data_IF_081519031396
#
_entry.id   IF_081519031396
#
_cell.length_a   1.000
_cell.length_b   1.000
_cell.length_c   1.000
_cell.angle_alpha   90.00
_cell.angle_beta   90.00
_cell.angle_gamma   90.00
#
_symmetry.space_group_name_H-M   'P 1'
#
loop_
_entity.id
_entity.type
_entity.pdbx_description
1 polymer ?
#
# COMPACT_ATOMS: atom_id res chain seq x y z
N UNK A 1 27.93 -6.44 -31.51
CA UNK A 1 27.53 -7.31 -30.05
C UNK A 1 26.56 -6.03 -29.40
N UNK A 2 24.91 -6.10 -29.78
CA UNK A 2 24.77 -5.37 -29.17
C UNK A 2 24.74 -4.73 -27.22
N UNK A 3 25.06 -3.77 -26.96
CA UNK A 3 24.60 -2.97 -25.99
C UNK A 3 23.08 -3.15 -25.40
N UNK A 4 22.97 -3.91 -24.50
CA UNK A 4 21.19 -4.11 -23.96
C UNK A 4 21.38 -2.64 -23.22
N UNK A 5 20.49 -1.69 -23.37
CA UNK A 5 20.14 -0.40 -23.42
C UNK A 5 19.49 -0.80 -21.71
N UNK A 6 20.09 -0.58 -20.54
CA UNK A 6 19.08 -0.39 -19.23
C UNK A 6 17.95 0.51 -19.66
N UNK A 7 16.98 -0.50 -19.55
CA UNK A 7 15.73 0.60 -19.02
C UNK A 7 15.47 1.54 -18.18
N UNK A 8 15.33 2.69 -18.69
CA UNK A 8 14.54 3.33 -17.67
C UNK A 8 13.42 3.31 -16.98
N UNK A 9 13.71 2.55 -15.70
CA UNK A 9 13.11 2.74 -14.38
C UNK A 9 12.53 4.26 -14.16
N UNK A 10 11.55 4.95 -15.01
CA UNK A 10 10.76 5.68 -14.53
C UNK A 10 9.69 4.96 -12.81
N UNK A 11 10.49 5.22 -11.97
CA UNK A 11 9.95 4.73 -10.55
C UNK A 11 8.41 4.83 -10.74
N UNK A 12 7.70 5.72 -11.30
CA UNK A 12 6.63 6.36 -11.23
C UNK A 12 6.30 7.29 -9.63
N UNK A 13 7.10 7.88 -8.79
CA UNK A 13 7.56 8.22 -7.76
C UNK A 13 7.05 9.35 -7.92
N UNK A 14 6.45 10.67 -7.06
CA UNK A 14 6.81 12.29 -6.99
C UNK A 14 7.77 12.62 -6.56
N UNK A 15 8.66 13.63 -6.96
CA UNK A 15 9.39 14.13 -6.06
C UNK A 15 8.91 14.89 -5.07
N UNK A 16 9.97 15.34 -3.79
CA UNK A 16 9.67 16.20 -2.30
C UNK A 16 9.83 17.32 -2.99
N UNK A 17 9.92 18.17 -1.92
CA UNK A 17 9.96 19.68 -1.95
C UNK A 17 11.23 20.23 -2.06
N UNK A 18 12.37 19.22 -2.25
CA UNK A 18 13.70 19.33 -2.62
C UNK A 18 14.34 18.61 -4.13
N UNK A 19 13.02 18.13 -4.08
CA UNK A 19 13.70 17.34 -5.64
C UNK A 19 13.98 16.31 -5.81
N UNK A 20 14.00 15.56 -4.08
CA UNK A 20 14.68 14.07 -4.15
C UNK A 20 13.12 13.11 -4.60
N UNK A 21 13.35 11.86 -4.57
CA UNK A 21 12.43 10.72 -5.15
C UNK A 21 11.82 10.60 -3.44
N UNK A 22 10.92 10.58 -3.54
CA UNK A 22 10.14 9.68 -2.55
C UNK A 22 9.55 8.35 -3.47
N UNK A 23 10.83 7.10 -3.13
CA UNK A 23 11.06 6.11 -3.63
C UNK A 23 9.86 5.15 -3.04
N UNK A 24 9.29 5.75 -2.14
CA UNK A 24 7.72 4.34 -1.68
C UNK A 24 6.78 5.07 -2.23
N UNK A 25 6.51 5.97 -3.02
CA UNK A 25 5.13 6.77 -2.94
C UNK A 25 5.20 6.18 -4.29
N UNK A 26 3.61 5.71 -5.02
CA UNK A 26 3.28 6.12 -6.20
C UNK A 26 2.83 6.59 -6.50
N UNK A 27 2.39 7.43 -7.83
CA UNK A 27 1.97 8.14 -8.40
C UNK A 27 1.28 7.95 -10.15
N UNK A 28 0.23 7.29 -10.51
CA UNK A 28 0.06 7.08 -11.76
C UNK A 28 0.76 7.75 -12.47
N UNK A 29 0.34 9.11 -12.86
CA UNK A 29 0.56 10.59 -13.23
C UNK A 29 2.06 10.47 -13.66
N UNK A 30 2.74 10.29 -12.60
CA UNK A 30 4.81 10.19 -12.92
C UNK A 30 5.33 9.20 -13.02
N UNK A 31 4.52 7.83 -13.80
CA UNK A 31 4.83 6.86 -14.04
C UNK A 31 4.22 6.53 -15.73
N UNK A 32 5.64 6.50 -16.39
CA UNK A 32 5.27 6.22 -17.55
C UNK A 32 4.85 5.14 -18.59
N UNK A 33 4.57 4.33 -17.40
CA UNK A 33 3.86 2.89 -17.72
C UNK A 33 2.49 2.86 -17.51
N UNK A 34 1.91 4.12 -16.47
CA UNK A 34 0.59 3.78 -16.15
C UNK A 34 0.00 5.31 -16.43
N UNK A 35 0.38 6.35 -16.96
CA UNK A 35 0.25 7.71 -17.02
C UNK A 35 -0.61 7.76 -17.97
N UNK A 36 -0.87 7.27 -19.18
CA UNK A 36 -1.42 7.12 -20.04
C UNK A 36 -2.81 6.14 -19.91
N UNK A 37 -3.28 5.63 -19.07
CA UNK A 37 -4.14 4.42 -19.16
C UNK A 37 -5.41 5.71 -18.18
N UNK A 38 -6.82 5.52 -18.73
CA UNK A 38 -7.05 5.81 -17.91
C UNK A 38 -7.96 5.29 -16.48
N UNK A 39 -7.99 6.43 -15.56
CA UNK A 39 -7.94 6.27 -14.19
C UNK A 39 -9.04 4.79 -13.51
N UNK A 40 -9.93 4.90 -14.45
CA UNK A 40 -11.12 3.97 -14.35
C UNK A 40 -10.77 2.47 -14.62
N UNK A 41 -9.77 2.78 -15.88
CA UNK A 41 -9.16 1.55 -16.21
C UNK A 41 -7.94 0.73 -15.86
N UNK A 42 -7.49 1.89 -14.73
CA UNK A 42 -5.90 1.58 -14.34
C UNK A 42 -5.98 0.13 -13.45
N UNK A 43 -7.11 -0.11 -12.39
CA UNK A 43 -6.40 -1.05 -12.01
C UNK A 43 -7.90 -2.30 -12.74
N UNK A 44 -7.23 -3.45 -12.71
CA UNK A 44 -8.20 -4.33 -13.16
C UNK A 44 -7.80 -5.63 -12.22
N UNK A 45 -9.54 -6.66 -11.88
CA UNK A 45 -9.15 -7.59 -11.24
C UNK A 45 -8.87 -8.58 -12.43
N UNK A 46 -7.67 -9.53 -11.84
CA UNK A 46 -7.00 -11.04 -12.38
C UNK A 46 -8.09 -11.96 -12.07
N UNK A 47 -8.92 -12.82 -12.52
CA UNK A 47 -9.38 -14.37 -11.93
C UNK A 47 -8.25 -15.23 -11.95
N UNK A 48 -7.71 -15.51 -12.66
CA UNK A 48 -6.42 -16.61 -12.76
C UNK A 48 -5.48 -16.53 -11.35
N UNK A 49 -5.32 -15.57 -10.94
CA UNK A 49 -4.46 -14.97 -10.20
C UNK A 49 -5.19 -14.71 -8.95
N UNK A 50 -6.31 -14.17 -8.77
CA UNK A 50 -7.33 -13.87 -7.61
C UNK A 50 -6.75 -12.73 -7.12
N UNK A 51 -6.42 -11.81 -7.77
CA UNK A 51 -5.59 -10.22 -7.36
C UNK A 51 -6.00 -9.29 -8.17
N UNK A 52 -6.16 -8.14 -7.64
CA UNK A 52 -6.02 -6.67 -8.53
C UNK A 52 -4.79 -6.66 -9.02
N UNK A 53 -4.29 -5.99 -10.19
CA UNK A 53 -3.09 -5.59 -10.95
C UNK A 53 -3.30 -4.63 -12.05
N UNK A 54 -2.00 -3.59 -11.95
CA UNK A 54 -2.48 -2.33 -12.97
C UNK A 54 -2.33 -2.55 -14.50
N UNK A 55 -2.96 -1.87 -14.94
CA UNK A 55 -3.04 -1.53 -16.41
C UNK A 55 -1.87 -0.96 -16.96
N UNK A 56 -1.36 -1.37 -18.26
CA UNK A 56 -0.40 -0.19 -18.85
C UNK A 56 -0.77 0.09 -20.21
N UNK A 57 -1.06 1.06 -20.63
CA UNK A 57 -0.95 0.96 -22.54
C UNK A 57 0.23 0.43 -23.10
N UNK A 58 0.12 -0.64 -24.10
CA UNK A 58 1.08 -1.14 -24.87
C UNK A 58 1.16 -0.09 -26.09
N UNK A 59 2.92 0.28 -25.88
CA UNK A 59 3.28 1.47 -25.99
C UNK A 59 3.46 1.28 -28.18
N UNK A 60 3.18 0.20 -28.68
CA UNK A 60 2.59 0.11 -30.11
C UNK A 60 1.67 0.08 -31.06
N UNK A 61 0.39 -0.28 -30.32
CA UNK A 61 -0.94 -0.63 -30.23
C UNK A 61 -1.52 0.47 -29.83
N UNK A 62 -1.59 0.57 -28.18
CA UNK A 62 -2.15 1.75 -27.85
C UNK A 62 -3.60 1.50 -27.21
N UNK A 63 -3.25 -0.27 -27.14
CA UNK A 63 -4.57 -1.30 -26.36
C UNK A 63 -3.75 -1.53 -24.71
N UNK A 64 -4.84 -1.20 -24.23
CA UNK A 64 -4.49 -1.70 -22.91
C UNK A 64 -4.27 -3.28 -22.43
N UNK A 65 -2.80 -3.62 -22.05
CA UNK A 65 -2.48 -4.16 -21.53
C UNK A 65 -2.80 -4.88 -19.74
N UNK A 66 -2.35 -6.12 -19.82
CA UNK A 66 -2.03 -6.16 -17.83
C UNK A 66 -0.84 -5.75 -17.58
N UNK A 67 -0.34 -5.28 -16.25
CA UNK A 67 0.98 -4.89 -15.47
C UNK A 67 1.02 -6.42 -15.00
N UNK A 68 1.46 -7.33 -15.68
CA UNK A 68 1.71 -8.96 -15.06
C UNK A 68 2.93 -8.54 -13.97
N UNK A 69 3.45 -7.76 -13.38
CA UNK A 69 4.46 -8.17 -12.59
C UNK A 69 3.99 -7.20 -11.53
N UNK A 70 3.17 -6.72 -11.47
CA UNK A 70 2.58 -5.11 -10.54
C UNK A 70 1.14 -6.41 -9.84
N UNK A 71 0.73 -6.11 -8.10
CA UNK A 71 -0.06 -6.42 -8.01
C UNK A 71 -0.72 -5.39 -6.93
N UNK A 72 -2.06 -5.13 -6.77
CA UNK A 72 -2.64 -3.96 -5.84
C UNK A 72 -3.53 -4.34 -4.95
N UNK A 73 -3.15 -3.68 -3.82
CA UNK A 73 -3.83 -4.23 -2.54
C UNK A 73 -4.45 -2.91 -1.81
N UNK A 74 -5.72 -3.00 -1.53
CA UNK A 74 -6.14 -2.06 -0.91
C UNK A 74 -6.64 -1.98 0.39
N UNK A 75 -6.01 -1.08 1.37
CA UNK A 75 -6.02 -0.84 3.00
C UNK A 75 -7.78 0.09 3.29
N UNK A 76 -8.09 -0.37 4.44
CA UNK A 76 -8.87 0.68 5.12
C UNK A 76 -8.68 0.32 6.81
N UNK A 77 -8.82 1.52 7.33
CA UNK A 77 -8.98 1.15 9.07
C UNK A 77 -10.46 2.13 9.56
N UNK A 78 -10.97 1.04 10.26
CA UNK A 78 -12.64 1.62 10.73
C UNK A 78 -12.58 1.85 12.08
N UNK A 79 -13.39 2.53 12.79
CA UNK A 79 -13.53 2.50 14.16
C UNK A 79 -15.11 4.13 14.46
N UNK A 80 -15.22 3.13 15.10
CA UNK A 80 -16.66 3.81 15.97
C UNK A 80 -16.74 4.21 17.05
N UNK A 81 -17.09 5.31 17.03
CA UNK A 81 -16.91 5.87 18.59
C UNK A 81 -15.56 6.60 18.77
N UNK A 82 -14.75 6.98 17.87
CA UNK A 82 -13.51 7.10 17.84
C UNK A 82 -13.48 8.04 19.12
N UNK A 83 -11.99 8.58 19.57
CA UNK A 83 -11.91 9.24 21.14
C UNK A 83 -13.16 8.96 22.03
N UNK A 84 -13.85 8.06 22.31
CA UNK A 84 -14.56 7.74 23.34
C UNK A 84 -14.79 6.33 24.04
N UNK A 85 -14.77 6.05 25.37
CA UNK A 85 -14.52 5.01 25.92
C UNK A 85 -15.13 3.67 25.30
N UNK A 86 -16.32 3.47 24.50
CA UNK A 86 -16.65 2.59 23.64
C UNK A 86 -15.93 2.46 21.95
N UNK A 87 -15.14 3.14 21.84
CA UNK A 87 -14.26 3.18 20.75
C UNK A 87 -14.24 1.58 20.53
N UNK A 88 -14.02 1.28 19.24
CA UNK A 88 -14.53 0.20 18.90
C UNK A 88 -13.38 0.24 17.25
N UNK A 89 -12.55 -0.21 16.68
CA UNK A 89 -11.98 -0.30 15.52
C UNK A 89 -11.15 -1.68 14.69
N UNK A 90 -11.43 -1.74 13.71
CA UNK A 90 -11.34 -2.75 13.08
C UNK A 90 -9.99 -2.66 11.27
N UNK A 91 -10.13 -3.60 10.69
CA UNK A 91 -9.02 -3.16 9.77
C UNK A 91 -9.85 -4.03 8.41
N UNK A 92 -9.29 -3.78 7.32
CA UNK A 92 -9.62 -4.20 6.12
C UNK A 92 -8.62 -4.08 5.05
N UNK A 93 -8.38 -5.46 4.02
CA UNK A 93 -7.64 -5.80 3.11
C UNK A 93 -8.43 -6.53 2.38
N UNK A 94 -8.42 -5.86 1.00
CA UNK A 94 -9.06 -6.14 -0.21
C UNK A 94 -8.28 -6.30 -1.58
N UNK A 95 -7.69 -7.60 -2.07
CA UNK A 95 -7.02 -7.96 -2.67
C UNK A 95 -7.80 -8.08 -4.40
N UNK A 96 -9.13 -8.10 -4.51
CA UNK A 96 -10.45 -8.19 -5.32
C UNK A 96 -11.49 -8.88 -5.09
N UNK A 97 -12.32 -8.72 -6.32
CA UNK A 97 -13.76 -9.55 -6.01
C UNK A 97 -13.26 -10.72 -5.36
N UNK A 98 -14.16 -11.39 -4.44
CA UNK A 98 -14.17 -12.68 -4.12
C UNK A 98 -12.62 -13.54 -3.62
N UNK A 99 -11.39 -12.68 -3.94
CA UNK A 99 -10.23 -12.91 -3.57
C UNK A 99 -10.27 -13.96 -2.05
N UNK A 100 -9.29 -15.07 -2.55
CA UNK A 100 -9.63 -15.91 -1.05
C UNK A 100 -8.38 -15.13 -0.12
N UNK A 101 -8.05 -13.88 -0.26
CA UNK A 101 -6.87 -13.17 0.35
C UNK A 101 -7.02 -11.90 0.60
N UNK A 102 -8.55 -11.84 0.53
CA UNK A 102 -9.76 -10.93 1.43
C UNK A 102 -9.30 -10.86 2.37
N UNK A 103 -9.40 -9.96 3.64
CA UNK A 103 -9.46 -10.02 4.70
C UNK A 103 -9.46 -9.35 5.33
N UNK A 104 -10.34 -9.21 7.02
CA UNK A 104 -10.93 -8.14 7.74
C UNK A 104 -10.75 -8.37 8.75
N UNK A 105 -10.66 -8.07 10.16
CA UNK A 105 -11.45 -8.35 11.40
C UNK A 105 -11.19 -7.03 12.44
N UNK A 106 -11.16 -6.89 13.90
CA UNK A 106 -11.39 -6.55 14.53
C UNK A 106 -9.71 -5.93 15.11
N UNK A 107 -9.96 -5.03 15.75
CA UNK A 107 -8.89 -4.78 16.15
C UNK A 107 -8.41 -4.93 17.24
N UNK A 108 -7.52 -5.75 17.93
CA UNK A 108 -7.79 -6.19 19.72
C UNK A 108 -7.70 -5.61 20.59
N UNK A 109 -8.42 -5.93 21.37
CA UNK A 109 -9.50 -5.20 22.27
C UNK A 109 -8.06 -4.36 23.28
N UNK A 110 -7.22 -4.77 23.55
CA UNK A 110 -5.76 -4.33 24.12
C UNK A 110 -5.01 -3.61 23.43
N UNK A 111 -5.24 -2.93 22.49
CA UNK A 111 -4.84 -2.23 21.06
C UNK A 111 -5.70 -0.63 21.19
N UNK A 112 -4.75 0.49 20.93
CA UNK A 112 -5.39 1.47 21.11
C UNK A 112 -6.55 1.58 19.69
N UNK A 113 -8.01 2.12 20.76
CA UNK A 113 -8.93 1.58 19.61
C UNK A 113 -9.09 3.28 18.71
N UNK A 114 -8.46 3.13 17.69
CA UNK A 114 -8.58 4.86 16.75
C UNK A 114 -8.40 4.15 15.16
N UNK A 115 -8.81 5.24 14.59
CA UNK A 115 -9.04 5.18 13.31
C UNK A 115 -7.45 4.92 12.19
N UNK A 116 -6.57 5.90 12.94
CA UNK A 116 -5.22 5.78 12.51
C UNK A 116 -4.34 4.11 13.13
N UNK A 117 -4.74 3.73 14.17
CA UNK A 117 -4.11 2.20 14.73
C UNK A 117 -5.27 1.11 13.81
N UNK A 118 -6.16 1.17 13.63
CA UNK A 118 -6.57 0.25 12.85
C UNK A 118 -6.17 0.22 11.10
N UNK A 119 -5.62 1.75 10.82
CA UNK A 119 -4.90 1.60 9.22
C UNK A 119 -3.85 0.56 8.86
N UNK A 120 -2.89 1.17 10.32
CA UNK A 120 -1.93 0.58 10.80
C UNK A 120 -1.77 -0.84 10.66
N UNK A 121 -3.39 -1.04 11.42
CA UNK A 121 -2.80 -2.90 11.40
C UNK A 121 -3.47 -3.65 10.22
N UNK A 122 -4.21 -2.78 9.10
CA UNK A 122 -4.71 -2.99 7.92
C UNK A 122 -3.58 -3.21 7.00
N UNK A 123 -2.44 -2.43 7.57
CA UNK A 123 -1.12 -2.47 6.71
C UNK A 123 -0.20 -3.70 6.98
N UNK A 124 -0.20 -3.72 8.27
CA UNK A 124 0.74 -4.75 9.52
C UNK A 124 0.04 -5.88 8.61
N UNK A 125 -1.08 -6.50 8.25
CA UNK A 125 -2.24 -7.91 7.88
C UNK A 125 -1.97 -7.85 6.49
N UNK A 126 -1.92 -6.73 5.35
CA UNK A 126 -1.61 -6.84 4.14
C UNK A 126 -0.34 -7.10 3.92
N UNK A 127 0.61 -7.12 4.34
CA UNK A 127 2.27 -7.63 4.41
C UNK A 127 2.30 -8.80 4.99
N UNK A 128 1.43 -9.01 6.12
CA UNK A 128 1.36 -10.47 6.45
C UNK A 128 0.87 -11.66 5.47
N UNK A 129 -0.06 -11.03 4.32
CA UNK A 129 -0.78 -12.18 3.24
C UNK A 129 0.25 -12.02 2.01
N UNK A 130 0.56 -10.89 1.76
CA UNK A 130 1.48 -10.60 0.69
C UNK A 130 2.90 -11.74 0.93
N UNK A 131 3.34 -11.65 2.03
CA UNK A 131 4.53 -12.60 2.07
C UNK A 131 4.25 -13.89 2.17
N UNK A 132 3.13 -14.29 2.95
CA UNK A 132 2.56 -15.91 3.48
C UNK A 132 1.63 -16.28 2.11
N UNK A 133 1.56 -15.83 1.04
CA UNK A 133 0.68 -16.01 0.05
C UNK A 133 0.90 -15.37 -1.27
N UNK A 134 1.09 -14.21 -1.23
CA UNK A 134 1.32 -13.65 -2.93
C UNK A 134 2.76 -13.45 -3.55
N UNK A 135 4.15 -13.88 -2.43
CA UNK A 135 5.28 -13.48 -2.32
C UNK A 135 5.65 -14.90 -3.25
N UNK A 136 4.41 -15.64 -3.23
CA UNK A 136 5.11 -17.36 -3.88
C UNK A 136 5.05 -16.93 -5.46
N UNK A 137 4.52 -16.28 -6.16
CA UNK A 137 4.68 -15.83 -7.52
C UNK A 137 5.87 -14.90 -7.89
N UNK A 138 6.88 -15.79 -8.16
CA UNK A 138 8.14 -15.19 -8.74
C UNK A 138 8.01 -14.62 -9.67
N UNK A 139 6.99 -14.28 -10.49
CA UNK A 139 6.95 -13.11 -11.91
C UNK A 139 6.82 -11.89 -11.14
N UNK A 140 5.96 -11.76 -9.63
CA UNK A 140 5.89 -10.44 -9.33
C UNK A 140 7.43 -9.79 -8.81
N UNK A 141 7.15 -8.47 -8.83
CA UNK A 141 7.74 -7.68 -8.80
C UNK A 141 7.44 -6.28 -7.58
N UNK A 142 6.59 -6.37 -8.13
CA UNK A 142 5.95 -4.92 -7.38
C UNK A 142 4.78 -5.02 -6.56
N UNK A 143 4.56 -4.16 -5.25
CA UNK A 143 3.37 -4.17 -4.38
C UNK A 143 2.80 -2.85 -4.76
N UNK A 144 1.36 -2.27 -5.46
CA UNK A 144 1.05 -1.31 -5.05
C UNK A 144 -0.37 -1.13 -3.52
N UNK A 145 0.27 -0.48 -2.28
CA UNK A 145 -0.78 -0.24 -1.26
C UNK A 145 -1.60 1.20 -1.54
N UNK A 146 -2.99 0.57 -1.71
CA UNK A 146 -3.53 1.90 -1.77
C UNK A 146 -4.27 1.88 -0.62
N UNK A 147 -4.19 3.40 -0.20
CA UNK A 147 -5.36 3.63 0.62
C UNK A 147 -5.95 5.09 0.92
N UNK A 148 -6.77 5.46 1.18
CA UNK A 148 -7.24 6.84 1.32
C UNK A 148 -7.11 7.85 2.72
N UNK A 149 -5.59 7.32 3.80
CA UNK A 149 -5.38 7.69 4.50
C UNK A 149 -3.83 8.57 4.02
N UNK A 150 -4.26 9.59 3.74
CA UNK A 150 -3.01 10.66 3.60
C UNK A 150 -1.65 10.95 4.25
N UNK A 151 -2.25 10.47 6.06
CA UNK A 151 -1.09 10.33 7.15
C UNK A 151 -0.67 9.08 6.83
N UNK A 152 -1.06 7.64 6.59
CA UNK A 152 -0.76 6.39 6.30
C UNK A 152 0.04 6.90 5.29
N UNK A 153 0.04 7.09 3.77
CA UNK A 153 0.48 6.61 2.62
C UNK A 153 1.93 7.94 2.98
N UNK A 154 1.97 8.66 3.11
CA UNK A 154 2.93 10.24 4.05
C UNK A 154 4.31 9.39 5.11
N UNK A 155 3.41 9.09 5.74
CA UNK A 155 4.25 8.62 6.80
C UNK A 155 5.16 6.97 6.41
N UNK A 156 4.39 6.11 5.57
CA UNK A 156 5.41 5.23 4.65
C UNK A 156 6.13 5.36 3.64
N UNK A 157 6.18 7.09 3.08
CA UNK A 157 6.89 6.94 1.78
C UNK A 157 7.80 8.83 1.97
N UNK A 158 7.61 9.42 3.02
CA UNK A 158 8.21 10.43 3.48
C UNK A 158 8.72 10.27 4.57
N UNK A 159 8.25 10.30 5.31
CA UNK A 159 8.68 10.64 7.44
C UNK A 159 9.29 9.62 7.71
N UNK A 160 9.04 8.22 7.42
CA UNK A 160 9.17 7.34 8.69
C UNK A 160 10.89 7.51 8.73
N UNK A 161 11.94 7.50 7.62
CA UNK A 161 13.39 7.58 7.65
C UNK A 161 13.79 9.02 8.47
N UNK A 162 13.17 10.15 8.39
CA UNK A 162 13.34 11.30 9.07
C UNK A 162 13.02 10.85 10.54
N UNK A 163 11.45 10.22 10.68
CA UNK A 163 11.78 9.53 12.20
C UNK A 163 12.27 8.66 13.05
N UNK A 164 13.01 7.82 11.79
CA UNK A 164 13.99 6.86 13.07
C UNK A 164 15.32 7.48 12.99
N UNK A 165 15.56 8.20 12.07
CA UNK A 165 16.73 9.05 12.35
C UNK A 165 16.94 10.18 13.83
N UNK A 166 15.28 10.47 13.90
CA UNK A 166 15.19 11.51 14.96
C UNK A 166 14.67 10.51 15.63
N UNK A 167 14.87 9.79 16.46
CA UNK A 167 14.19 8.73 17.59
C UNK A 167 13.24 8.68 17.59
N UNK A 168 12.24 8.89 16.64
CA UNK A 168 10.74 8.90 17.18
C UNK A 168 10.24 10.33 16.97
N UNK A 169 10.77 11.03 16.83
CA UNK A 169 10.35 12.32 16.70
C UNK A 169 9.91 13.25 15.28
N UNK A 170 8.74 13.94 15.09
CA UNK A 170 8.42 14.94 14.21
C UNK A 170 9.63 15.99 14.24
N UNK A 171 9.41 16.86 12.80
CA UNK A 171 10.14 18.33 12.41
C UNK A 171 10.11 18.97 13.97
N UNK A 172 9.20 19.11 14.89
CA UNK A 172 8.79 19.77 15.79
C UNK A 172 8.88 19.23 16.80
N UNK A 173 9.98 18.27 17.16
CA UNK A 173 10.74 17.59 18.12
C UNK A 173 9.96 16.60 18.96
N UNK A 174 8.46 16.48 18.52
CA UNK A 174 7.11 15.79 19.27
C UNK A 174 7.43 14.42 18.77
N UNK A 175 7.16 13.52 19.75
CA UNK A 175 6.73 12.05 19.74
C UNK A 175 5.64 11.71 18.74
N UNK A 176 6.15 11.06 17.49
CA UNK A 176 5.14 10.59 17.04
C UNK A 176 4.03 9.58 17.33
N UNK A 177 3.31 9.44 16.85
CA UNK A 177 1.61 8.41 17.82
C UNK A 177 1.91 7.43 17.00
N UNK A 178 2.15 6.21 17.42
CA UNK A 178 2.70 4.67 16.67
C UNK A 178 3.65 4.36 16.35
N UNK A 179 4.87 5.42 15.76
CA UNK A 179 6.03 5.65 15.77
C UNK A 179 6.80 3.95 15.65
N UNK A 180 6.79 3.29 16.72
CA UNK A 180 7.39 1.69 16.88
C UNK A 180 6.55 0.62 16.03
N UNK A 181 5.26 1.11 15.48
CA UNK A 181 4.60 0.07 14.97
C UNK A 181 4.76 0.28 13.39
N UNK A 182 5.26 2.02 13.08
CA UNK A 182 5.25 1.75 12.03
C UNK A 182 6.79 1.73 11.28
N UNK A 183 7.61 1.76 12.62
CA UNK A 183 8.96 1.50 12.61
C UNK A 183 9.41 0.26 12.21
N UNK A 184 8.71 -0.98 12.82
CA UNK A 184 8.47 -2.27 12.78
C UNK A 184 7.68 -2.55 11.26
N UNK A 185 7.11 -2.21 10.68
CA UNK A 185 6.25 -2.04 9.24
C UNK A 185 7.44 -1.66 8.29
N UNK A 186 8.12 -0.48 8.82
CA UNK A 186 9.10 0.15 7.78
C UNK A 186 10.08 -1.27 7.48
N UNK A 187 10.94 -1.86 8.78
CA UNK A 187 11.70 -2.65 8.53
C UNK A 187 11.77 -3.90 8.12
N UNK A 188 9.97 -4.36 7.94
CA UNK A 188 9.26 -5.64 7.40
C UNK A 188 9.36 -5.33 5.85
N UNK A 189 9.46 -4.01 5.50
CA UNK A 189 9.19 -3.55 3.64
C UNK A 189 10.24 -3.86 4.00
N UNK A 190 11.35 -3.52 4.45
CA UNK A 190 12.93 -3.27 3.96
C UNK A 190 13.49 -5.14 3.83
N UNK A 191 12.55 -5.87 5.08
CA UNK A 191 13.04 -7.20 4.83
C UNK A 191 12.80 -8.00 3.47
N UNK A 192 11.56 -7.60 2.63
CA UNK A 192 10.62 -7.79 1.75
C UNK A 192 11.46 -7.72 0.53
N UNK A 193 11.75 -6.36 0.66
CA UNK A 193 12.24 -5.98 -0.66
C UNK A 193 14.00 -6.62 -1.22
N UNK A 194 14.63 -6.30 0.58
CA UNK A 194 16.38 -6.53 0.23
C UNK A 194 16.73 -7.48 1.17
N UNK A 195 15.84 -8.43 1.42
CA UNK A 195 16.01 -9.61 2.44
C UNK A 195 16.76 -10.79 1.33
N UNK A 196 17.11 -11.54 1.86
CA UNK A 196 17.66 -13.02 1.33
C UNK A 196 16.60 -14.03 0.23
N UNK A 197 15.31 -13.43 0.53
CA UNK A 197 13.96 -13.96 -0.38
C UNK A 197 13.25 -12.93 -0.57
N UNK A 198 13.75 -11.51 -0.57
CA UNK A 198 13.59 -10.14 -1.21
C UNK A 198 13.25 -10.30 -2.78
N UNK A 199 12.60 -9.18 -2.87
CA UNK A 199 12.28 -8.42 -4.52
C UNK A 199 11.51 -8.04 -4.95
N UNK A 200 10.60 -7.95 -3.84
CA UNK A 200 9.17 -6.91 -4.02
C UNK A 200 9.52 -5.67 -3.71
N UNK A 201 9.24 -4.62 -4.87
CA UNK A 201 9.19 -3.04 -4.34
C UNK A 201 7.56 -2.95 -3.80
N UNK A 202 7.50 -1.94 -2.85
CA UNK A 202 6.08 -1.67 -1.99
C UNK A 202 6.41 -0.09 -2.52
N UNK A 203 4.90 0.21 -2.85
CA UNK A 203 4.73 1.17 -3.25
C UNK A 203 3.56 1.80 -2.80
N UNK A 204 3.27 3.34 -2.19
CA UNK A 204 2.00 3.30 -1.22
C UNK A 204 0.90 4.82 -2.46
N UNK A 205 -0.52 4.46 -2.99
CA UNK A 205 -0.82 4.77 -3.20
C UNK A 205 -1.72 5.80 -2.64
N UNK A 206 -1.75 7.34 -2.46
CA UNK A 206 -3.08 8.32 -2.05
C UNK A 206 -4.52 7.51 -3.04
N UNK A 207 -5.30 7.63 -2.64
CA UNK A 207 -6.96 7.49 -3.47
C UNK A 207 -7.48 8.18 -2.51
N UNK A 208 -8.33 9.26 -3.23
CA UNK A 208 -9.67 8.99 -2.66
C UNK A 208 -10.63 8.47 -2.06
N UNK A 209 -11.28 8.16 -0.85
CA UNK A 209 -12.43 7.45 -0.47
C UNK A 209 -13.27 6.39 -1.36
N UNK A 210 -13.46 6.98 -2.60
CA UNK A 210 -14.79 6.62 -3.33
C UNK A 210 -13.92 5.57 -3.97
N UNK A 211 -12.61 5.60 -3.85
CA UNK A 211 -12.10 4.43 -4.86
C UNK A 211 -11.05 3.66 -3.88
N UNK A 212 -11.66 3.33 -2.68
CA UNK A 212 -11.11 2.68 -1.67
C UNK A 212 -12.16 1.98 -1.25
N UNK A 213 -13.80 1.85 -1.58
CA UNK A 213 -14.86 1.73 -1.00
C UNK A 213 -14.71 0.21 -0.65
N UNK A 214 -14.65 -0.80 -1.28
CA UNK A 214 -14.18 -2.20 -0.97
C UNK A 214 -13.50 -2.71 0.41
N UNK A 215 -12.31 -2.10 0.42
CA UNK A 215 -11.81 -2.03 1.81
C UNK A 215 -12.24 -1.61 2.93
N UNK A 216 -13.15 -0.41 2.99
CA UNK A 216 -13.41 0.16 3.54
C UNK A 216 -14.91 -0.55 4.05
N UNK A 217 -15.46 -1.34 2.96
CA UNK A 217 -16.76 -1.64 3.40
C UNK A 217 -16.22 -3.77 3.93
N UNK A 218 -15.03 -3.72 3.84
CA UNK A 218 -14.53 -4.82 4.77
C UNK A 218 -14.58 -4.55 5.83
N UNK A 219 -13.40 -3.08 6.04
CA UNK A 219 -13.51 -2.98 7.89
C UNK A 219 -14.61 -2.81 8.81
N UNK A 220 -15.77 -2.27 7.91
CA UNK A 220 -16.93 -1.87 8.63
C UNK A 220 -17.82 -3.15 8.59
N UNK A 221 -17.89 -4.08 7.94
CA UNK A 221 -18.38 -5.62 8.09
C UNK A 221 -18.14 -6.15 9.42
N UNK A 222 -16.75 -6.42 9.43
CA UNK A 222 -16.05 -6.80 10.86
C UNK A 222 -16.48 -6.06 12.20
N UNK A 223 -17.09 -4.60 12.08
CA UNK A 223 -17.39 -3.91 12.88
C UNK A 223 -19.31 -4.29 13.42
N UNK A 224 -19.74 -5.09 12.24
CA UNK A 224 -21.50 -5.16 12.11
C UNK A 224 -21.51 -6.52 12.37
N UNK A 225 -20.39 -7.86 12.68
CA UNK A 225 -19.89 -8.95 13.60
C UNK A 225 -20.16 -9.46 14.80
#
# INVERSE_FOLDING_TARGET
MSHQSFQFFDSGSPLDGFGEELERQFDPQYSPMHQHVPENELVVYTPSKKVSQLQVMHPRTGALDLDKFTVVVFIDGACRGNGTPSARAAWGVYFGPQSPHNASDLLKADLPQTSTRAEIEALSQALRIIRDEISQDFSLQQIRIVSDSAFLVRAMSEWIEGWIENDGRNAEGRPVAHYETFKEIHERLDEMTYGDDGGLEFKFWHVPRERNEEADALANQALDG
#
